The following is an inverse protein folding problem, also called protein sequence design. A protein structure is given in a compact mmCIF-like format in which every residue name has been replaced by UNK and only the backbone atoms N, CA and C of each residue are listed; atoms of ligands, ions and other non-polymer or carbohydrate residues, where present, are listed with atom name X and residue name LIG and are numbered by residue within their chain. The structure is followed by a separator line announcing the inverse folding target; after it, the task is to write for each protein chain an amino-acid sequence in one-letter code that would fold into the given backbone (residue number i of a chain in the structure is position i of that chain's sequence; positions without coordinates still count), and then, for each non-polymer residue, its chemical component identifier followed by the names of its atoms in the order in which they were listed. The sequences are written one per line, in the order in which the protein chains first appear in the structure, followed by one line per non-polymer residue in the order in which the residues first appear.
data_IF_369588712084
#
_entry.id   IF_369588712084
#
_cell.length_a   1.000
_cell.length_b   1.000
_cell.length_c   1.000
_cell.angle_alpha   90.00
_cell.angle_beta   90.00
_cell.angle_gamma   90.00
#
_symmetry.space_group_name_H-M   'P 1'
#
loop_
_entity.id
_entity.type
_entity.pdbx_description
1 polymer ?
#
# COMPACT_ATOMS: atom_id res chain seq x y z
N UNK A 1 -1.91 4.33 20.36
CA UNK A 1 -1.07 4.73 18.83
C UNK A 1 -1.21 3.48 18.27
N UNK A 2 -0.38 2.20 19.21
CA UNK A 2 -0.32 0.80 18.28
C UNK A 2 -1.28 -0.03 17.64
N UNK A 3 -2.37 -0.38 18.78
CA UNK A 3 -3.42 -0.59 18.68
C UNK A 3 -4.76 -0.19 17.67
N UNK A 4 -4.87 0.74 17.75
CA UNK A 4 -5.80 1.71 16.74
C UNK A 4 -5.07 1.31 14.86
N UNK A 5 -3.63 1.68 15.27
CA UNK A 5 -2.64 1.55 13.47
C UNK A 5 -3.00 -0.16 13.43
N UNK A 6 -3.00 -0.94 14.29
CA UNK A 6 -3.15 -2.51 13.85
C UNK A 6 -4.46 -2.52 13.26
N UNK A 7 -5.36 -2.42 14.04
CA UNK A 7 -6.84 -2.45 14.05
C UNK A 7 -6.76 -1.42 12.52
N UNK A 8 -6.56 -0.30 12.09
CA UNK A 8 -6.98 0.57 10.84
C UNK A 8 -6.52 -0.82 10.05
N UNK A 9 -5.36 -1.18 9.75
CA UNK A 9 -4.37 -1.88 8.72
C UNK A 9 -5.37 -3.06 8.92
N UNK A 10 -5.62 -4.06 9.57
CA UNK A 10 -6.97 -4.91 9.25
C UNK A 10 -8.26 -4.72 8.81
N UNK A 11 -8.72 -3.31 8.91
CA UNK A 11 -9.87 -2.93 8.57
C UNK A 11 -9.72 -3.14 6.53
N UNK A 12 -8.62 -1.87 7.04
CA UNK A 12 -7.86 -1.62 5.37
C UNK A 12 -7.47 -2.47 4.00
N UNK A 13 -6.83 -3.27 4.95
CA UNK A 13 -5.91 -4.26 3.78
C UNK A 13 -7.36 -5.64 3.59
N UNK A 14 -8.07 -6.44 4.75
CA UNK A 14 -9.13 -7.03 4.02
C UNK A 14 -9.81 -6.40 3.49
N UNK A 15 -10.63 -5.40 3.64
CA UNK A 15 -11.84 -5.09 2.46
C UNK A 15 -11.29 -4.78 1.55
N UNK A 16 -9.81 -3.98 1.21
CA UNK A 16 -9.50 -4.08 -0.48
C UNK A 16 -9.38 -5.04 -0.81
N UNK A 17 -8.59 -6.19 -0.31
CA UNK A 17 -8.45 -7.51 -0.78
C UNK A 17 -9.82 -8.02 -1.00
N UNK A 18 -10.34 -7.73 -0.37
CA UNK A 18 -12.08 -8.66 -0.44
C UNK A 18 -12.30 -8.02 -1.91
N UNK A 19 -12.39 -6.77 -2.18
CA UNK A 19 -13.31 -6.06 -3.03
C UNK A 19 -12.49 -6.28 -4.22
N UNK A 20 -11.51 -6.34 -4.15
CA UNK A 20 -10.57 -6.73 -5.98
C UNK A 20 -9.57 -7.34 -5.72
N UNK A 21 -10.02 -8.70 -5.82
CA UNK A 21 -9.18 -10.06 -5.41
C UNK A 21 -8.29 -10.11 -6.72
N UNK A 22 -7.99 -9.12 -7.68
CA UNK A 22 -7.42 -9.42 -8.89
C UNK A 22 -5.58 -8.17 -8.67
N UNK A 23 -6.15 -7.43 -7.48
CA UNK A 23 -5.36 -6.13 -7.69
C UNK A 23 -4.00 -6.76 -7.55
N UNK A 24 -3.12 -6.09 -8.61
CA UNK A 24 -2.07 -6.42 -9.15
C UNK A 24 -1.34 -4.92 -9.63
N UNK A 25 0.13 -4.74 -8.66
CA UNK A 25 0.63 -3.61 -9.47
C UNK A 25 0.52 -3.32 -11.21
N UNK A 26 0.37 -1.83 -11.44
CA UNK A 26 0.25 -1.37 -13.11
C UNK A 26 1.99 -0.73 -13.42
N UNK A 27 2.80 -1.26 -12.38
CA UNK A 27 4.06 -0.91 -13.13
C UNK A 27 4.94 -1.91 -12.72
N UNK A 28 6.14 -2.13 -13.01
CA UNK A 28 7.06 -2.94 -12.49
C UNK A 28 7.67 -2.58 -10.99
N UNK A 29 8.20 -3.39 -10.41
CA UNK A 29 8.31 -3.28 -8.65
C UNK A 29 9.86 -2.18 -8.98
N UNK A 30 10.77 -2.09 -9.55
CA UNK A 30 11.46 -1.28 -9.57
C UNK A 30 11.25 -0.07 -10.14
N UNK A 31 10.61 0.43 -10.90
CA UNK A 31 9.93 1.56 -11.43
C UNK A 31 9.14 2.56 -10.14
N UNK A 32 8.94 1.72 -8.77
CA UNK A 32 8.22 2.20 -8.12
C UNK A 32 9.11 3.57 -7.32
N UNK A 33 9.16 5.07 -7.49
CA UNK A 33 9.82 6.14 -6.81
C UNK A 33 9.64 6.09 -5.44
N UNK A 34 10.47 5.73 -4.56
CA UNK A 34 10.81 6.00 -2.98
C UNK A 34 10.78 7.28 -2.57
N UNK A 35 10.48 7.15 -1.19
CA UNK A 35 10.49 8.54 -0.87
C UNK A 35 12.13 8.14 -0.10
N UNK A 36 12.84 9.21 -0.49
CA UNK A 36 14.66 9.51 0.19
C UNK A 36 15.08 10.80 1.18
N UNK A 37 14.01 11.87 1.62
CA UNK A 37 14.12 12.69 1.94
C UNK A 37 14.13 12.64 3.73
N UNK A 38 12.87 11.76 3.90
CA UNK A 38 12.51 11.43 5.03
C UNK A 38 13.21 10.01 5.55
N UNK A 39 13.05 10.00 6.87
CA UNK A 39 13.16 8.70 7.80
C UNK A 39 12.13 7.79 7.53
N UNK A 40 10.90 7.97 6.85
CA UNK A 40 9.92 7.03 6.64
C UNK A 40 9.87 6.58 5.35
N UNK A 41 9.70 5.18 5.53
CA UNK A 41 9.87 4.19 4.13
C UNK A 41 8.36 4.10 3.18
N UNK A 42 8.06 4.85 2.43
CA UNK A 42 6.79 4.98 1.26
C UNK A 42 7.26 5.36 -0.14
N UNK A 43 6.34 4.96 -0.67
CA UNK A 43 6.48 4.73 -2.23
C UNK A 43 5.51 6.35 -2.15
N UNK A 44 6.12 7.00 -3.48
CA UNK A 44 5.30 8.21 -3.78
C UNK A 44 4.14 8.71 -4.03
N UNK A 45 3.86 7.31 -4.94
CA UNK A 45 2.88 6.38 -5.97
C UNK A 45 3.02 5.62 -6.02
N UNK A 46 1.35 4.57 -6.01
CA UNK A 46 1.90 3.01 -5.74
C UNK A 46 0.14 2.46 -6.73
N UNK A 47 1.02 2.96 -8.50
CA UNK A 47 -0.08 2.73 -9.16
C UNK A 47 -0.39 1.01 -9.30
N UNK A 48 -1.72 0.92 -9.37
CA UNK A 48 -2.45 -0.36 -9.21
C UNK A 48 -3.60 -0.23 -10.24
N UNK A 49 -3.90 -1.83 -10.23
CA UNK A 49 -4.78 -2.25 -11.45
C UNK A 49 -5.49 -3.61 -11.02
N UNK A 50 -6.72 -3.56 -10.91
CA UNK A 50 -7.57 -4.94 -10.26
C UNK A 50 -8.71 -5.57 -11.82
#
# INVERSE_FOLDING_TARGET
GAPLATMELEVAFSTLLARFPALRLDAEPEDIRWNTTSIWRYPLALPVTW
#
